data_IF_027199593718
#
_entry.id   IF_027199593718
#
_cell.length_a   1.000
_cell.length_b   1.000
_cell.length_c   1.000
_cell.angle_alpha   90.00
_cell.angle_beta   90.00
_cell.angle_gamma   90.00
#
_symmetry.space_group_name_H-M   'P 1'
#
loop_
_entity.id
_entity.type
_entity.pdbx_description
1 polymer ?
#
# COMPACT_ATOMS: atom_id res chain seq x y z
N UNK A 1 40.60 48.10 -17.69
CA UNK A 1 39.35 47.14 -17.59
C UNK A 1 38.38 46.28 -18.20
N UNK A 2 39.19 45.05 -17.17
CA UNK A 2 39.19 43.77 -18.41
C UNK A 2 38.47 43.07 -17.27
N UNK A 3 38.94 42.96 -15.60
CA UNK A 3 38.80 42.36 -14.48
C UNK A 3 37.44 42.07 -14.45
N UNK A 4 36.57 43.07 -14.61
CA UNK A 4 35.15 43.15 -14.21
C UNK A 4 34.38 42.35 -15.53
N UNK A 5 34.99 41.71 -16.38
CA UNK A 5 34.04 40.46 -17.26
C UNK A 5 34.11 39.50 -17.17
N UNK A 6 35.56 38.93 -16.75
CA UNK A 6 35.59 37.48 -15.94
C UNK A 6 35.06 37.23 -14.60
N UNK A 7 35.00 37.83 -13.98
CA UNK A 7 34.26 38.15 -12.55
C UNK A 7 32.69 37.47 -12.95
N UNK A 8 32.05 38.58 -14.05
CA UNK A 8 30.71 37.78 -13.89
C UNK A 8 30.44 36.48 -14.91
N UNK A 9 31.86 35.77 -15.50
CA UNK A 9 31.61 35.13 -16.29
C UNK A 9 31.61 33.55 -15.47
N UNK A 10 32.92 33.79 -14.32
CA UNK A 10 32.88 33.22 -13.14
C UNK A 10 31.84 32.83 -12.07
N UNK A 11 31.08 34.19 -11.23
CA UNK A 11 29.75 33.85 -10.97
C UNK A 11 28.39 33.32 -11.54
N UNK A 12 28.51 33.19 -12.90
CA UNK A 12 27.93 32.34 -13.96
C UNK A 12 27.91 31.16 -13.87
N UNK A 13 29.49 30.59 -13.75
CA UNK A 13 29.59 29.33 -13.71
C UNK A 13 28.95 28.85 -12.46
N UNK A 14 29.28 28.93 -11.78
CA UNK A 14 29.60 29.00 -9.64
C UNK A 14 27.84 28.58 -9.50
N UNK A 15 26.82 29.52 -10.45
CA UNK A 15 25.46 29.84 -10.12
C UNK A 15 24.85 28.30 -11.06
N UNK A 16 25.65 28.42 -12.11
CA UNK A 16 25.03 26.70 -13.00
C UNK A 16 25.18 25.38 -11.97
N UNK A 17 25.87 25.60 -11.27
CA UNK A 17 26.45 24.01 -10.74
C UNK A 17 25.54 23.58 -9.67
N UNK A 18 24.30 24.48 -9.39
CA UNK A 18 23.50 24.00 -8.35
C UNK A 18 22.55 23.32 -9.02
N UNK A 19 22.47 23.02 -10.58
CA UNK A 19 20.51 22.56 -11.53
C UNK A 19 20.73 21.56 -11.52
N UNK A 20 21.64 20.47 -10.79
CA UNK A 20 22.15 18.97 -11.75
C UNK A 20 21.71 17.75 -10.71
N UNK A 21 21.09 18.10 -9.45
CA UNK A 21 20.68 16.73 -8.41
C UNK A 21 18.99 16.90 -9.03
N UNK A 22 18.95 16.13 -9.74
CA UNK A 22 17.44 15.29 -9.92
C UNK A 22 17.98 14.09 -10.31
N UNK A 23 18.15 13.22 -9.60
CA UNK A 23 18.15 11.46 -9.74
C UNK A 23 17.32 10.95 -9.35
N UNK A 24 15.77 10.67 -9.34
CA UNK A 24 14.74 9.90 -9.39
C UNK A 24 15.36 8.34 -8.20
N UNK A 25 15.29 8.48 -7.10
CA UNK A 25 15.88 7.05 -6.56
C UNK A 25 14.91 6.27 -6.17
N UNK A 26 15.02 4.93 -6.86
CA UNK A 26 14.37 3.97 -6.82
C UNK A 26 13.63 3.87 -5.59
N UNK A 27 12.23 3.21 -5.00
CA UNK A 27 11.80 3.03 -3.79
C UNK A 27 12.35 1.52 -3.42
N UNK A 28 12.60 1.48 -2.14
CA UNK A 28 13.49 0.24 -1.04
C UNK A 28 12.19 -0.12 0.10
N UNK A 29 12.38 -1.55 0.02
CA UNK A 29 11.33 -1.90 0.81
C UNK A 29 12.58 -3.09 1.71
N UNK A 30 12.39 -3.15 3.04
CA UNK A 30 13.08 -4.24 4.35
C UNK A 30 11.79 -5.31 4.05
N UNK A 31 12.54 -6.25 3.80
CA UNK A 31 12.20 -7.61 3.73
C UNK A 31 11.49 -8.26 5.38
N UNK A 32 10.31 -8.68 5.55
CA UNK A 32 9.74 -9.37 6.80
C UNK A 32 9.93 -10.42 6.82
N UNK A 33 9.38 -11.83 7.84
CA UNK A 33 9.75 -12.98 8.18
C UNK A 33 8.34 -12.90 7.21
N UNK A 34 8.45 -14.08 6.71
CA UNK A 34 6.88 -14.55 5.48
C UNK A 34 7.00 -13.77 4.49
N UNK A 35 7.74 -12.80 4.10
CA UNK A 35 7.67 -11.92 2.48
C UNK A 35 8.61 -13.32 1.46
N UNK A 36 7.63 -13.13 0.12
CA UNK A 36 8.27 -13.63 -1.10
C UNK A 36 8.28 -12.03 -2.27
N UNK A 37 8.83 -12.78 -3.19
CA UNK A 37 8.88 -11.33 -4.17
C UNK A 37 7.65 -10.83 -4.39
N UNK A 38 6.55 -12.11 -4.51
CA UNK A 38 5.33 -11.42 -5.15
C UNK A 38 4.54 -10.71 -3.78
N UNK A 39 4.63 -11.23 -2.17
CA UNK A 39 4.52 -10.47 -1.38
C UNK A 39 4.45 -8.80 -1.37
N UNK A 40 5.98 -8.59 -1.51
CA UNK A 40 6.54 -7.28 -1.82
C UNK A 40 5.65 -6.67 -2.87
N UNK A 41 6.15 -7.26 -4.08
CA UNK A 41 5.12 -6.38 -4.72
C UNK A 41 3.91 -6.03 -4.85
N UNK A 42 2.83 -7.04 -4.39
CA UNK A 42 1.85 -7.26 -3.75
C UNK A 42 1.38 -5.24 -3.03
N UNK A 43 2.17 -5.80 -1.66
CA UNK A 43 2.60 -4.75 -0.85
C UNK A 43 2.13 -3.61 -1.09
N UNK A 44 3.07 -3.21 -2.19
CA UNK A 44 3.97 -2.19 -3.22
C UNK A 44 2.51 -1.39 -4.03
N UNK A 45 1.43 -2.15 -4.04
CA UNK A 45 0.59 -1.60 -5.34
C UNK A 45 0.80 -2.54 -7.17
N UNK A 46 2.00 -2.42 -7.04
CA UNK A 46 2.46 -3.20 -8.48
C UNK A 46 2.22 -4.28 -8.80
N UNK A 47 1.95 -4.33 -10.08
CA UNK A 47 1.46 -5.79 -11.11
C UNK A 47 2.44 -6.87 -11.10
N UNK A 48 2.05 -7.82 -10.24
CA UNK A 48 3.03 -9.12 -10.17
C UNK A 48 3.63 -9.42 -11.27
N UNK A 49 2.96 -9.55 -12.14
CA UNK A 49 3.45 -10.28 -13.48
C UNK A 49 4.17 -9.79 -14.16
N UNK A 50 4.06 -8.17 -14.31
CA UNK A 50 4.31 -7.17 -15.48
C UNK A 50 6.26 -7.10 -14.58
N UNK A 51 6.46 -6.76 -13.18
CA UNK A 51 7.62 -6.08 -12.97
C UNK A 51 7.99 -7.18 -11.75
N UNK A 52 7.81 -8.71 -11.91
CA UNK A 52 8.59 -9.82 -11.47
C UNK A 52 9.83 -9.91 -11.53
N UNK A 53 10.45 -9.88 -12.84
CA UNK A 53 11.65 -9.82 -14.05
C UNK A 53 12.56 -8.67 -13.61
N UNK A 54 12.02 -7.29 -13.45
CA UNK A 54 12.69 -6.19 -13.03
C UNK A 54 13.12 -6.56 -11.81
N UNK A 55 12.16 -7.18 -11.05
CA UNK A 55 12.52 -6.97 -9.49
C UNK A 55 13.54 -7.81 -8.67
N UNK A 56 13.72 -9.12 -10.06
CA UNK A 56 14.85 -10.00 -10.10
C UNK A 56 16.16 -9.34 -10.07
N UNK A 57 16.10 -8.82 -11.71
CA UNK A 57 17.60 -8.40 -12.22
C UNK A 57 18.03 -6.70 -11.19
N UNK A 58 17.16 -5.73 -11.01
CA UNK A 58 17.50 -5.27 -9.87
C UNK A 58 17.92 -5.24 -8.45
N UNK A 59 17.78 -6.81 -8.25
CA UNK A 59 18.22 -7.55 -6.68
C UNK A 59 19.03 -8.66 -6.78
N UNK A 60 19.56 -8.72 -8.45
CA UNK A 60 20.19 -10.67 -8.49
C UNK A 60 21.00 -10.43 -7.60
N UNK A 61 21.99 -9.49 -7.37
CA UNK A 61 23.15 -9.54 -5.93
C UNK A 61 22.89 -10.17 -4.51
N UNK A 62 20.95 -10.01 -4.12
CA UNK A 62 20.99 -10.16 -3.19
C UNK A 62 20.04 -11.35 -2.68
N UNK A 63 19.66 -11.73 -4.05
CA UNK A 63 18.53 -12.75 -4.22
C UNK A 63 19.07 -14.87 -4.30
N UNK A 64 18.66 -14.96 -3.22
CA UNK A 64 19.26 -16.47 -2.96
C UNK A 64 18.65 -17.86 -3.98
N UNK A 65 19.16 -18.26 -4.58
CA UNK A 65 18.52 -19.65 -5.54
C UNK A 65 17.78 -18.99 -5.87
N UNK A 66 17.39 -17.87 -6.59
CA UNK A 66 16.59 -17.25 -7.57
C UNK A 66 15.52 -16.47 -7.31
N UNK A 67 14.77 -17.01 -5.83
CA UNK A 67 13.78 -16.39 -5.45
C UNK A 67 13.40 -15.84 -4.42
N UNK A 68 14.94 -16.47 -3.43
CA UNK A 68 14.70 -16.43 -2.09
C UNK A 68 14.90 -15.03 -1.19
N UNK A 69 14.49 -14.41 -0.53
CA UNK A 69 14.65 -13.51 0.17
C UNK A 69 15.27 -13.69 1.86
N UNK A 70 16.00 -12.33 1.85
CA UNK A 70 16.40 -12.57 3.08
C UNK A 70 16.12 -11.67 4.18
N UNK A 71 15.36 -12.17 5.58
CA UNK A 71 14.84 -11.18 6.35
C UNK A 71 15.74 -9.97 7.05
N UNK A 72 15.69 -8.60 6.66
CA UNK A 72 16.10 -7.75 7.14
C UNK A 72 16.78 -6.82 6.24
N UNK A 73 16.74 -7.81 4.87
CA UNK A 73 17.25 -6.99 3.64
C UNK A 73 16.96 -5.99 3.10
N UNK A 74 17.54 -4.93 2.21
CA UNK A 74 16.71 -3.53 1.98
C UNK A 74 16.88 -4.71 0.30
N UNK A 75 15.52 -4.51 -0.47
CA UNK A 75 15.65 -4.45 -1.83
C UNK A 75 14.97 -3.07 -2.64
N UNK A 76 15.50 -3.16 -4.05
CA UNK A 76 14.95 -2.22 -4.57
C UNK A 76 13.58 -2.37 -5.17
N UNK A 77 12.92 -1.90 -4.95
CA UNK A 77 11.50 -1.49 -5.93
C UNK A 77 11.41 -1.27 -7.63
N UNK A 78 11.32 -2.04 -8.49
CA UNK A 78 10.97 -1.44 -10.05
C UNK A 78 10.04 0.10 -9.52
N UNK A 79 10.18 0.66 -10.82
CA UNK A 79 9.46 1.61 -11.44
C UNK A 79 8.17 1.70 -11.73
N UNK A 80 7.17 1.33 -11.33
CA UNK A 80 5.73 1.20 -11.89
C UNK A 80 4.69 2.25 -11.81
N UNK A 81 5.06 2.81 -12.52
CA UNK A 81 4.08 4.12 -12.56
C UNK A 81 2.38 3.84 -12.55
N UNK A 82 2.05 2.46 -12.93
CA UNK A 82 0.44 1.86 -12.85
C UNK A 82 0.22 1.05 -10.96
N UNK A 83 1.26 1.55 -10.30
CA UNK A 83 0.96 0.99 -8.94
C UNK A 83 -0.18 1.98 -8.37
N UNK A 84 -1.11 1.12 -7.95
CA UNK A 84 -2.26 1.85 -7.35
C UNK A 84 -1.86 2.75 -6.00
N UNK A 85 -0.89 2.59 -5.41
CA UNK A 85 -0.61 3.54 -4.20
C UNK A 85 -0.09 5.03 -5.46
N UNK A 86 0.35 5.35 -6.57
CA UNK A 86 0.58 6.16 -6.82
C UNK A 86 -0.75 6.31 -7.68
N UNK A 87 -1.45 5.70 -7.81
CA UNK A 87 -3.53 5.72 -8.52
C UNK A 87 -4.63 6.43 -8.03
N UNK A 88 -3.92 6.37 -6.15
CA UNK A 88 -5.15 6.10 -5.23
C UNK A 88 -5.39 7.76 -5.36
N UNK A 89 -6.92 8.45 -5.08
CA UNK A 89 -7.84 9.19 -4.84
C UNK A 89 -7.84 9.50 -3.32
N UNK A 90 -6.94 10.12 -2.70
CA UNK A 90 -7.20 10.53 -1.37
C UNK A 90 -8.43 11.22 -0.91
N UNK A 91 -9.26 10.31 -0.70
CA UNK A 91 -10.62 10.85 -0.24
C UNK A 91 -10.17 11.54 1.26
N UNK A 92 -10.38 13.02 1.65
CA UNK A 92 -10.28 13.17 2.57
C UNK A 92 -11.99 13.14 3.64
N UNK A 93 -11.98 12.27 4.61
CA UNK A 93 -12.78 12.01 5.29
C UNK A 93 -13.16 13.37 5.69
N UNK A 94 -14.20 14.07 6.13
CA UNK A 94 -14.25 15.33 6.93
C UNK A 94 -14.27 14.75 7.82
N UNK A 95 -13.74 16.04 9.00
CA UNK A 95 -13.79 15.72 10.49
C UNK A 95 -15.11 15.60 10.93
N UNK A 96 -15.97 13.98 10.73
CA UNK A 96 -16.80 13.88 11.22
C UNK A 96 -16.63 12.80 12.44
N UNK A 97 -16.47 13.48 13.36
CA UNK A 97 -16.04 12.58 14.99
C UNK A 97 -17.04 11.52 15.04
N UNK A 98 -16.18 10.45 15.05
CA UNK A 98 -16.62 8.96 14.42
C UNK A 98 -17.73 9.07 16.10
N UNK A 99 -19.12 8.87 14.85
CA UNK A 99 -20.26 8.05 16.26
C UNK A 99 -20.40 6.16 16.64
N UNK A 100 -20.33 6.33 17.24
CA UNK A 100 -20.04 5.30 18.43
C UNK A 100 -21.66 3.84 17.38
N UNK A 101 -21.14 3.03 16.96
CA UNK A 101 -22.16 2.38 16.24
C UNK A 101 -23.22 1.69 17.14
N UNK A 102 -22.40 1.37 18.56
CA UNK A 102 -23.16 0.67 19.56
C UNK A 102 -23.64 2.03 20.70
N UNK A 103 -24.78 1.35 21.02
CA UNK A 103 -25.82 2.36 22.22
C UNK A 103 -24.87 2.35 23.54
N UNK A 104 -24.80 2.96 24.06
CA UNK A 104 -24.59 2.98 25.91
C UNK A 104 -23.41 1.61 26.55
N UNK A 105 -23.88 0.71 26.60
CA UNK A 105 -23.29 -0.18 27.11
C UNK A 105 -22.08 -0.87 26.85
N UNK A 106 -22.03 -1.29 25.35
CA UNK A 106 -21.10 -1.20 24.72
C UNK A 106 -20.27 -0.66 23.69
N UNK A 107 -20.39 1.09 24.08
CA UNK A 107 -19.95 2.38 23.71
C UNK A 107 -18.36 1.98 24.51
N UNK A 108 -18.12 1.68 25.02
CA UNK A 108 -16.85 1.24 26.26
C UNK A 108 -15.85 0.08 25.89
N UNK A 109 -16.02 -0.15 24.56
CA UNK A 109 -14.93 -1.02 23.88
C UNK A 109 -13.54 -0.64 23.76
N UNK A 110 -12.83 -0.97 24.59
CA UNK A 110 -11.20 -0.83 24.84
C UNK A 110 -10.82 -1.27 23.87
N UNK A 111 -10.20 -0.41 22.71
CA UNK A 111 -9.61 -0.46 21.80
C UNK A 111 -8.02 -1.76 22.02
N UNK A 112 -8.26 -2.80 21.84
CA UNK A 112 -6.88 -3.41 22.25
C UNK A 112 -5.67 -2.95 21.26
N UNK A 113 -5.66 -2.68 19.60
CA UNK A 113 -4.66 -1.86 18.98
C UNK A 113 -5.03 -1.17 17.71
N UNK A 114 -4.45 -1.06 16.80
CA UNK A 114 -4.78 -0.35 15.48
C UNK A 114 -4.56 -1.01 14.41
N UNK A 115 -3.80 -2.70 14.59
CA UNK A 115 -3.33 -3.16 13.07
C UNK A 115 -5.03 -3.30 12.31
N UNK A 116 -5.86 -3.13 12.63
CA UNK A 116 -7.01 -2.76 11.18
C UNK A 116 -6.99 -1.92 10.66
N UNK A 117 -6.82 -0.56 11.18
CA UNK A 117 -7.02 0.44 10.79
C UNK A 117 -6.87 0.70 9.12
N UNK A 118 -8.11 1.25 8.10
CA UNK A 118 -8.35 1.08 6.68
C UNK A 118 -8.49 -0.19 6.34
N UNK A 119 -8.72 -1.27 7.31
CA UNK A 119 -9.30 -3.10 6.55
C UNK A 119 -10.54 -2.13 6.02
N UNK A 120 -11.03 -3.46 4.74
CA UNK A 120 -12.57 -3.22 4.63
C UNK A 120 -13.03 -4.96 4.93
N UNK A 121 -14.16 -4.26 6.20
CA UNK A 121 -15.07 -5.88 6.45
C UNK A 121 -16.04 -6.46 5.75
N UNK A 122 -16.42 -7.51 5.71
CA UNK A 122 -17.53 -7.89 4.92
C UNK A 122 -18.08 -8.87 5.28
N UNK A 123 -19.54 -7.95 6.23
CA UNK A 123 -20.78 -8.97 6.88
C UNK A 123 -21.45 -9.50 6.40
N UNK A 124 -21.10 -11.18 5.83
CA UNK A 124 -22.39 -12.05 5.45
C UNK A 124 -23.25 -12.50 6.28
N UNK A 125 -24.53 -11.75 6.63
CA UNK A 125 -25.70 -12.27 7.50
C UNK A 125 -26.59 -13.21 6.60
N UNK A 126 -26.03 -14.59 7.10
CA UNK A 126 -27.84 -15.20 6.77
C UNK A 126 -28.41 -15.31 7.92
N UNK A 127 -29.52 -13.80 7.95
CA UNK A 127 -30.94 -13.84 8.48
C UNK A 127 -32.21 -15.01 7.73
N UNK A 128 -31.71 -16.01 8.27
CA UNK A 128 -32.53 -17.39 8.14
C UNK A 128 -33.90 -16.75 7.94
N UNK A 129 -34.59 -16.33 6.95
CA UNK A 129 -36.25 -16.12 6.57
C UNK A 129 -36.88 -17.37 6.23
N UNK A 130 -35.66 -18.03 5.84
CA UNK A 130 -36.10 -19.32 5.36
C UNK A 130 -36.39 -20.57 6.95
N UNK A 131 -36.33 -20.29 8.12
CA UNK A 131 -36.82 -21.06 9.44
C UNK A 131 -38.13 -21.05 9.33
N UNK A 132 -38.92 -19.45 8.37
CA UNK A 132 -40.10 -18.89 8.76
C UNK A 132 -41.10 -19.73 7.79
N UNK A 133 -40.47 -20.13 6.24
CA UNK A 133 -41.61 -20.32 5.06
C UNK A 133 -41.80 -22.08 5.52
N UNK A 134 -41.14 -22.80 6.03
CA UNK A 134 -40.90 -23.86 6.38
C UNK A 134 -42.05 -24.37 7.22
N UNK A 135 -42.81 -23.71 7.95
CA UNK A 135 -43.50 -23.80 9.17
C UNK A 135 -44.81 -23.75 8.70
N UNK A 136 -45.07 -23.15 7.44
CA UNK A 136 -46.27 -22.83 7.22
C UNK A 136 -47.11 -23.99 6.08
N UNK A 137 -46.04 -24.43 5.72
CA UNK A 137 -46.52 -25.52 4.53
C UNK A 137 -46.64 -26.98 5.53
N UNK A 138 -46.38 -26.93 6.66
CA UNK A 138 -46.89 -28.64 6.83
C UNK A 138 -48.40 -28.45 7.54
N UNK A 139 -49.09 -27.44 8.05
CA UNK A 139 -50.03 -26.77 7.83
C UNK A 139 -51.02 -27.23 7.31
N UNK A 140 -51.21 -26.69 6.11
CA UNK A 140 -51.73 -26.88 4.96
C UNK A 140 -52.14 -27.98 4.32
N UNK A 141 -51.35 -29.45 4.64
CA UNK A 141 -51.99 -30.65 4.30
C UNK A 141 -52.63 -31.70 5.04
N UNK A 142 -52.82 -31.52 6.18
CA UNK A 142 -53.78 -32.61 7.49
C UNK A 142 -55.06 -31.61 7.76
N UNK A 143 -56.14 -30.95 6.72
CA UNK A 143 -56.96 -30.93 6.39
C UNK A 143 -57.50 -32.57 6.00
#
# INVERSE_FOLDING_TARGET
MTLSRNSLFVLFTILSLNTVIAQDSLQTVIAKNGDGIFSILRNEGIDVVKYYAEFLDLNENKIIKGSQLTVGEVYLIPDAPDSFKRRGIRIEMPDAKEIPIFKEELASLKIKDSTLNNTVFYVLTNTGSSAEEATRKLNEDTT
#
